data_IF_974528692945
#
_entry.id   IF_974528692945
#
_cell.length_a   1.000
_cell.length_b   1.000
_cell.length_c   1.000
_cell.angle_alpha   90.00
_cell.angle_beta   90.00
_cell.angle_gamma   90.00
#
_symmetry.space_group_name_H-M   'P 1'
#
loop_
_entity.id
_entity.type
_entity.pdbx_description
1 polymer ?
#
# COMPACT_ATOMS: atom_id res chain seq x y z
N UNK A 1 11.64 1.70 -3.12
CA UNK A 1 11.88 1.88 -1.75
C UNK A 1 10.63 2.74 -1.82
N UNK A 2 10.37 3.66 -2.25
CA UNK A 2 9.26 4.90 -2.51
C UNK A 2 7.76 4.39 -2.78
N UNK A 3 7.51 3.15 -3.32
CA UNK A 3 6.00 2.95 -3.69
C UNK A 3 5.33 2.84 -2.97
N UNK A 4 5.13 2.42 -1.70
CA UNK A 4 4.20 2.21 -0.67
C UNK A 4 4.00 3.57 -0.16
N UNK A 5 4.66 4.10 0.47
CA UNK A 5 4.69 4.91 0.99
C UNK A 5 3.89 6.74 0.46
N UNK A 6 4.35 6.39 -1.21
CA UNK A 6 3.93 7.55 -1.93
C UNK A 6 2.52 6.78 -2.55
N UNK A 7 1.96 5.87 -1.95
CA UNK A 7 0.71 5.52 -2.16
C UNK A 7 -0.19 5.86 -0.98
N UNK A 8 0.20 5.38 0.41
CA UNK A 8 0.32 5.60 1.22
C UNK A 8 -0.42 7.34 1.56
N UNK A 9 0.63 8.11 1.27
CA UNK A 9 0.32 9.25 1.25
C UNK A 9 -0.45 10.09 0.22
N UNK A 10 -0.86 9.48 -0.51
CA UNK A 10 -1.94 9.53 -1.73
C UNK A 10 -3.15 9.58 -1.21
N UNK A 11 -3.45 8.32 -0.23
CA UNK A 11 -5.03 8.17 -0.16
C UNK A 11 -5.03 8.21 1.25
N UNK A 12 -3.92 8.84 2.06
CA UNK A 12 -3.89 9.84 3.52
C UNK A 12 -5.58 10.60 3.52
N UNK A 13 -6.08 10.20 4.73
CA UNK A 13 -7.14 11.11 4.47
C UNK A 13 -8.59 10.65 3.77
N UNK A 14 -8.19 9.96 2.63
CA UNK A 14 -9.39 9.76 1.55
C UNK A 14 -10.69 8.96 1.70
N UNK A 15 -10.60 8.09 3.39
CA UNK A 15 -11.31 6.98 3.86
C UNK A 15 -11.36 5.64 3.49
N UNK A 16 -11.90 4.93 4.16
CA UNK A 16 -11.73 3.45 4.51
C UNK A 16 -11.92 3.09 2.78
N UNK A 17 -12.19 2.88 1.94
CA UNK A 17 -12.40 2.78 0.81
C UNK A 17 -11.05 3.02 0.09
N UNK A 18 -10.11 4.21 0.25
CA UNK A 18 -9.42 4.28 -0.57
C UNK A 18 -7.51 3.37 -0.16
N UNK A 19 -7.88 2.55 1.22
CA UNK A 19 -7.02 1.44 1.40
C UNK A 19 -7.22 0.38 1.29
N UNK A 20 -8.60 -0.08 -0.03
CA UNK A 20 -8.50 -1.40 -0.72
C UNK A 20 -7.19 -0.83 -2.41
N UNK A 21 -7.18 0.04 -2.44
CA UNK A 21 -5.99 0.07 -3.88
C UNK A 21 -4.70 0.09 -2.95
N UNK A 22 -4.37 -0.12 -1.91
CA UNK A 22 -2.95 -0.49 -1.53
C UNK A 22 -3.06 -2.21 -1.34
N UNK A 23 -3.80 -2.86 -1.88
CA UNK A 23 -3.25 -4.41 -2.22
C UNK A 23 -2.78 -4.33 -3.58
N UNK A 24 -2.10 -5.49 -3.23
CA UNK A 24 -0.31 -5.52 -4.20
C UNK A 24 0.89 -6.27 -3.39
N UNK A 25 1.59 -6.00 -4.42
CA UNK A 25 3.35 -6.28 -4.13
C UNK A 25 4.00 -5.51 -3.86
N UNK A 26 5.10 -4.74 -2.97
CA UNK A 26 5.98 -3.97 -2.84
C UNK A 26 7.38 -4.63 -2.35
N UNK A 27 7.97 -4.62 -3.44
CA UNK A 27 9.69 -4.52 -3.24
C UNK A 27 10.45 -3.85 -2.41
N UNK A 28 10.53 -4.26 -1.25
CA UNK A 28 11.89 -4.02 -0.16
C UNK A 28 13.28 -4.52 -0.44
N UNK A 29 13.84 -3.61 0.15
CA UNK A 29 15.27 -4.21 -0.37
C UNK A 29 15.97 -6.01 0.49
N UNK A 30 14.99 -6.15 1.11
CA UNK A 30 15.47 -7.55 1.93
C UNK A 30 14.03 -9.03 1.70
N UNK A 31 13.10 -8.26 1.26
CA UNK A 31 11.73 -8.69 1.28
C UNK A 31 10.71 -8.01 0.34
N UNK A 32 9.39 -8.98 0.21
CA UNK A 32 8.16 -8.52 -0.62
C UNK A 32 7.19 -8.38 0.47
N UNK A 33 6.85 -7.39 0.24
CA UNK A 33 5.57 -6.98 1.16
C UNK A 33 4.47 -7.63 0.15
N UNK A 34 3.30 -8.54 0.51
CA UNK A 34 1.94 -8.90 -0.04
C UNK A 34 0.91 -8.34 0.68
N UNK A 35 0.06 -7.50 0.21
CA UNK A 35 -1.47 -7.21 0.32
C UNK A 35 -2.00 -8.31 -0.10
N UNK A 36 -2.62 -8.83 -0.15
CA UNK A 36 -3.42 -9.89 -0.18
C UNK A 36 -4.99 -9.56 0.08
N UNK A 37 -5.32 -9.23 0.55
CA UNK A 37 -6.66 -8.68 2.15
C UNK A 37 -6.20 -7.40 2.41
N UNK A 38 -7.61 -6.18 2.28
CA UNK A 38 -7.94 -5.52 3.20
C UNK A 38 -9.47 -4.93 3.53
N UNK A 39 -9.51 -5.00 5.05
CA UNK A 39 -11.11 -5.25 5.42
C UNK A 39 -11.52 -3.97 5.07
#
# INVERSE_FOLDING_TARGET
MESLQRKLRRIDGRGYKAYKEIRGAYQFQGYTLFVDHVQ
#
